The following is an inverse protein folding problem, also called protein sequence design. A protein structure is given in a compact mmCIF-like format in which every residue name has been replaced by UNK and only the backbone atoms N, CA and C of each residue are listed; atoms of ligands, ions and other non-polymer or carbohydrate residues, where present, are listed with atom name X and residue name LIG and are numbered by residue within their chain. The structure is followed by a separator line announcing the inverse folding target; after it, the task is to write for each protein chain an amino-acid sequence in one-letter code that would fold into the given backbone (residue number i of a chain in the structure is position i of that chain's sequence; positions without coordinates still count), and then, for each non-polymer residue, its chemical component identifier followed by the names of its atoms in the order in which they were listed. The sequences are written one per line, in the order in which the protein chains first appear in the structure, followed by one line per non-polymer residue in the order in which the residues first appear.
data_IF_111630383745
#
_entry.id   IF_111630383745
#
_cell.length_a   1.000
_cell.length_b   1.000
_cell.length_c   1.000
_cell.angle_alpha   90.00
_cell.angle_beta   90.00
_cell.angle_gamma   90.00
#
_symmetry.space_group_name_H-M   'P 1'
#
loop_
_entity.id
_entity.type
_entity.pdbx_description
1 polymer ?
#
# COMPACT_ATOMS: atom_id res chain seq x y z
N UNK A 1 -0.73 -16.31 -7.61
CA UNK A 1 -0.02 -15.75 -8.84
C UNK A 1 1.11 -15.16 -8.54
N UNK A 2 2.12 -15.09 -9.63
CA UNK A 2 3.65 -14.74 -9.32
C UNK A 2 4.13 -13.47 -9.81
N UNK A 3 3.79 -12.33 -8.93
CA UNK A 3 4.68 -11.32 -9.54
C UNK A 3 5.90 -11.56 -9.24
N UNK A 4 6.42 -11.46 -11.11
CA UNK A 4 7.41 -11.01 -11.49
C UNK A 4 8.25 -9.48 -11.30
N UNK A 5 8.65 -9.01 -10.01
CA UNK A 5 9.63 -8.13 -9.87
C UNK A 5 11.08 -8.66 -10.49
N UNK A 6 11.66 -7.27 -10.95
CA UNK A 6 12.85 -7.50 -12.00
C UNK A 6 14.03 -7.04 -10.56
N UNK A 7 15.17 -8.00 -11.05
CA UNK A 7 16.41 -8.30 -10.08
C UNK A 7 16.51 -6.76 -9.40
N UNK A 8 16.28 -5.49 -10.13
CA UNK A 8 16.87 -4.34 -10.01
C UNK A 8 15.90 -3.63 -9.08
N UNK A 9 14.63 -4.22 -9.25
CA UNK A 9 13.40 -3.92 -7.49
C UNK A 9 13.66 -4.56 -6.84
N UNK A 10 14.12 -5.88 -6.57
CA UNK A 10 14.06 -6.87 -5.80
C UNK A 10 15.58 -6.44 -4.92
N UNK A 11 16.37 -5.42 -5.46
CA UNK A 11 17.52 -5.21 -4.71
C UNK A 11 18.27 -3.90 -4.27
N UNK A 12 17.00 -2.89 -4.42
CA UNK A 12 17.03 -1.63 -4.84
C UNK A 12 16.86 -0.97 -3.55
N UNK A 13 17.35 0.23 -2.80
CA UNK A 13 17.18 1.49 -1.96
C UNK A 13 15.89 1.58 -1.74
N UNK A 14 15.34 1.82 -0.75
CA UNK A 14 13.93 2.25 -0.83
C UNK A 14 13.15 2.96 -1.00
N UNK A 15 12.23 2.59 -2.25
CA UNK A 15 11.85 3.78 -3.15
C UNK A 15 11.00 4.93 -2.51
N UNK A 16 11.27 5.84 -3.09
CA UNK A 16 10.13 7.00 -2.62
C UNK A 16 8.57 6.79 -2.82
N UNK A 17 7.91 7.26 -1.71
CA UNK A 17 6.13 6.51 -2.17
C UNK A 17 5.51 7.04 -3.38
N UNK A 18 6.19 8.22 -3.51
CA UNK A 18 5.17 8.94 -5.05
C UNK A 18 6.31 7.22 -6.38
N UNK A 19 7.15 7.73 -6.38
CA UNK A 19 7.57 7.15 -7.60
C UNK A 19 7.21 5.41 -7.20
N UNK A 20 7.24 4.75 -6.33
CA UNK A 20 6.65 3.83 -6.22
C UNK A 20 5.14 3.82 -6.53
N UNK A 21 4.48 4.47 -6.65
CA UNK A 21 3.08 4.24 -6.46
C UNK A 21 2.48 4.29 -7.84
N UNK A 22 3.93 5.17 -8.47
CA UNK A 22 3.62 5.68 -9.58
C UNK A 22 3.54 4.38 -10.77
N UNK A 23 4.73 3.83 -10.39
CA UNK A 23 5.04 2.31 -10.95
C UNK A 23 4.27 1.10 -10.95
N UNK A 24 3.60 0.64 -9.41
CA UNK A 24 3.22 0.06 -9.22
C UNK A 24 1.39 0.10 -10.17
N UNK A 25 1.14 1.33 -9.82
CA UNK A 25 -0.20 1.52 -10.37
C UNK A 25 -0.01 1.36 -12.52
N UNK A 26 1.06 1.87 -13.06
CA UNK A 26 1.52 1.72 -14.27
C UNK A 26 2.15 0.06 -14.70
N UNK A 27 2.40 -0.26 -13.90
CA UNK A 27 3.16 -1.95 -14.51
C UNK A 27 1.87 -3.02 -13.44
N UNK A 28 1.37 -2.72 -12.20
CA UNK A 28 1.04 -3.80 -11.62
C UNK A 28 -0.47 -3.65 -11.95
N UNK A 29 -1.10 -2.33 -11.48
CA UNK A 29 -2.60 -2.53 -11.24
C UNK A 29 -3.42 -2.59 -12.83
N UNK A 30 -2.89 -1.81 -14.00
CA UNK A 30 -3.37 -1.91 -15.51
C UNK A 30 -3.23 -3.28 -15.57
N UNK A 31 -2.34 -4.23 -15.13
CA UNK A 31 -2.37 -5.59 -15.21
C UNK A 31 -3.44 -6.06 -14.72
N UNK A 32 -2.98 -6.43 -13.75
CA UNK A 32 -3.85 -7.22 -12.59
C UNK A 32 -4.85 -6.68 -11.98
N UNK A 33 -5.54 -5.91 -12.36
CA UNK A 33 -6.30 -4.77 -11.88
C UNK A 33 -6.89 -3.82 -12.58
N UNK A 34 -6.77 -4.07 -13.86
CA UNK A 34 -7.69 -2.69 -14.77
C UNK A 34 -8.25 -2.41 -14.71
N UNK A 35 -9.71 -2.77 -13.88
CA UNK A 35 -10.83 -2.10 -13.59
C UNK A 35 -10.91 -1.14 -12.55
N UNK A 36 -10.16 -1.09 -11.28
CA UNK A 36 -9.60 0.13 -10.59
C UNK A 36 -9.27 1.16 -11.34
N UNK A 37 -7.85 1.36 -11.96
CA UNK A 37 -7.43 2.17 -12.82
C UNK A 37 -8.72 2.49 -13.60
N UNK A 38 -9.50 1.77 -14.68
CA UNK A 38 -10.42 2.57 -15.15
C UNK A 38 -11.40 3.02 -14.53
N UNK A 39 -11.97 3.09 -13.39
CA UNK A 39 -13.02 2.91 -12.02
C UNK A 39 -12.58 4.20 -11.72
N UNK A 40 -11.57 4.63 -11.19
CA UNK A 40 -10.87 5.35 -9.95
C UNK A 40 -10.35 6.54 -11.07
N UNK A 41 -9.55 5.84 -11.84
CA UNK A 41 -8.70 6.81 -12.45
C UNK A 41 -7.06 6.48 -11.91
N UNK A 42 -6.45 6.61 -12.61
CA UNK A 42 -4.84 6.39 -12.33
C UNK A 42 -4.54 7.07 -11.14
N UNK A 43 -4.88 8.34 -10.86
CA UNK A 43 -4.06 9.24 -9.99
C UNK A 43 -4.78 8.84 -8.55
N UNK A 44 -5.94 8.60 -8.47
CA UNK A 44 -6.33 8.33 -6.88
C UNK A 44 -5.98 7.14 -6.99
N UNK A 45 -5.78 5.85 -7.82
CA UNK A 45 -5.01 4.51 -7.64
C UNK A 45 -3.48 4.79 -7.27
N UNK A 46 -2.94 6.31 -7.49
CA UNK A 46 -1.60 6.11 -7.00
C UNK A 46 -1.74 6.83 -5.84
N UNK A 47 -2.39 7.43 -5.04
CA UNK A 47 -3.21 8.44 -4.12
C UNK A 47 -3.24 7.00 -3.15
N UNK A 48 -4.31 6.24 -3.09
CA UNK A 48 -4.58 5.53 -2.29
C UNK A 48 -3.53 4.06 -2.37
N UNK A 49 -2.49 4.03 -3.14
CA UNK A 49 -1.32 3.46 -3.35
C UNK A 49 -0.35 3.30 -2.35
N UNK A 50 -0.37 5.16 -2.66
CA UNK A 50 0.48 5.77 -1.57
C UNK A 50 0.15 5.76 0.34
N UNK A 51 -0.77 6.22 0.45
CA UNK A 51 -1.25 5.70 1.75
C UNK A 51 -1.49 4.22 2.11
N UNK A 52 -1.79 3.09 1.33
CA UNK A 52 -1.33 2.11 1.57
C UNK A 52 -0.20 1.46 2.16
N UNK A 53 0.62 2.37 1.66
CA UNK A 53 2.51 2.22 2.00
C UNK A 53 2.14 2.35 3.38
N UNK A 54 1.89 3.09 4.09
CA UNK A 54 1.74 3.59 5.38
C UNK A 54 1.11 2.41 6.50
N UNK A 55 0.88 1.41 5.77
CA UNK A 55 0.42 0.35 6.50
C UNK A 55 1.11 -0.66 6.29
N UNK A 56 2.34 -0.97 5.13
CA UNK A 56 2.76 -1.74 5.10
C UNK A 56 3.92 -1.39 5.81
N UNK A 57 4.18 -0.03 6.07
CA UNK A 57 6.06 0.12 6.95
C UNK A 57 4.90 0.15 8.35
N UNK A 58 3.52 0.45 8.40
CA UNK A 58 3.48 0.24 10.25
C UNK A 58 3.32 -1.57 10.46
N UNK A 59 3.40 -2.63 9.51
CA UNK A 59 3.73 -3.74 10.17
C UNK A 59 5.18 -4.39 9.62
N UNK A 60 6.04 -3.12 9.66
CA UNK A 60 7.26 -3.47 9.34
C UNK A 60 7.79 -3.80 8.40
N UNK A 61 7.01 -3.83 7.00
CA UNK A 61 7.37 -3.99 5.93
C UNK A 61 7.77 -3.52 4.90
N UNK A 62 9.15 -3.19 4.73
CA UNK A 62 9.74 -1.76 4.16
C UNK A 62 10.39 -1.88 2.83
N UNK A 63 10.65 -3.60 2.20
CA UNK A 63 11.30 -3.98 0.71
C UNK A 63 10.36 -3.64 0.04
N UNK A 64 10.77 -2.93 -1.22
CA UNK A 64 9.89 -2.38 -2.07
C UNK A 64 9.06 -3.52 -2.85
N UNK A 65 9.47 -4.61 -2.97
CA UNK A 65 9.07 -5.95 -3.63
C UNK A 65 8.49 -6.76 -2.75
N UNK A 66 8.22 -6.71 -1.34
CA UNK A 66 7.33 -6.91 -0.39
C UNK A 66 6.16 -6.26 -0.19
N UNK A 67 6.50 -5.05 -0.12
CA UNK A 67 5.79 -3.78 -0.27
C UNK A 67 4.54 -3.78 -1.47
N UNK A 68 5.19 -4.26 -2.66
CA UNK A 68 4.40 -4.27 -3.83
C UNK A 68 3.07 -5.77 -3.52
N UNK A 69 3.54 -6.76 -3.03
CA UNK A 69 2.57 -7.80 -2.85
C UNK A 69 1.85 -7.71 -1.33
N UNK A 70 2.20 -6.41 -0.35
CA UNK A 70 1.29 -6.44 0.30
C UNK A 70 0.20 -5.88 0.24
N UNK A 71 0.64 -4.27 -1.33
CA UNK A 71 -0.21 -3.73 -1.74
C UNK A 71 -1.11 -4.44 -2.77
N UNK A 72 -0.77 -5.79 -3.63
CA UNK A 72 -1.43 -6.58 -3.91
C UNK A 72 -2.27 -7.09 -3.46
N UNK A 73 -2.06 -7.43 -2.03
CA UNK A 73 -3.34 -8.21 -1.21
C UNK A 73 -4.41 -6.97 -0.76
N UNK A 74 -4.07 -5.83 -0.30
CA UNK A 74 -4.76 -4.95 -0.22
C UNK A 74 -5.75 -4.52 -1.31
N UNK A 75 -5.03 -4.46 -2.35
CA UNK A 75 -5.92 -4.35 -3.69
C UNK A 75 -7.22 -5.00 -3.71
N UNK A 76 -6.69 -6.69 -3.83
CA UNK A 76 -7.41 -7.76 -4.06
C UNK A 76 -8.42 -7.92 -2.97
N UNK A 77 -7.94 -7.90 -1.72
CA UNK A 77 -9.19 -8.32 -0.86
C UNK A 77 -9.73 -7.25 0.32
N UNK A 78 -9.18 -6.00 0.00
CA UNK A 78 -9.98 -4.30 0.75
C UNK A 78 -8.65 -4.44 1.54
N UNK A 79 -8.73 -2.54 1.42
CA UNK A 79 -7.60 -1.80 2.24
C UNK A 79 -7.83 -2.30 3.87
N UNK A 80 -8.51 -2.86 4.42
CA UNK A 80 -9.01 -3.20 5.92
C UNK A 80 -8.62 -5.14 6.12
N UNK A 81 -7.82 -5.60 5.33
CA UNK A 81 -7.90 -7.06 5.33
C UNK A 81 -7.45 -7.42 6.33
N UNK A 82 -6.56 -6.44 6.70
CA UNK A 82 -5.90 -6.98 8.15
C UNK A 82 -6.61 -7.12 9.36
N UNK A 83 -8.16 -6.36 9.63
CA UNK A 83 -8.77 -6.33 10.60
C UNK A 83 -9.58 -8.17 10.44
N UNK A 84 -9.38 -8.59 9.51
CA UNK A 84 -9.93 -10.14 9.92
C UNK A 84 -8.63 -10.90 10.56
N UNK A 85 -8.82 -11.65 11.85
CA UNK A 85 -8.25 -12.09 12.58
C UNK A 85 -6.83 -12.80 12.11
N UNK A 86 -7.09 -13.77 11.27
CA UNK A 86 -5.97 -14.51 10.63
C UNK A 86 -4.58 -13.91 9.93
N UNK A 87 -5.18 -12.58 9.52
CA UNK A 87 -4.26 -11.57 8.92
C UNK A 87 -3.67 -11.16 9.39
N UNK A 88 -4.46 -9.80 10.41
CA UNK A 88 -4.02 -9.49 11.84
C UNK A 88 -2.89 -10.35 12.68
N UNK A 89 -3.33 -11.32 12.91
CA UNK A 89 -2.14 -12.40 13.55
C UNK A 89 -0.67 -12.39 13.25
N UNK A 90 -0.79 -12.42 11.47
CA UNK A 90 0.24 -12.96 10.49
C UNK A 90 1.58 -11.16 10.69
N UNK A 91 0.15 -10.22 10.77
CA UNK A 91 1.07 -8.90 10.72
C UNK A 91 1.74 -7.91 12.00
N UNK A 92 0.53 -8.37 13.15
CA UNK A 92 0.96 -8.27 14.48
C UNK A 92 2.47 -8.87 14.80
N UNK A 93 3.15 -10.10 14.66
CA UNK A 93 3.77 -10.82 15.30
C UNK A 93 5.27 -10.34 15.00
N UNK A 94 5.50 -9.77 15.46
CA UNK A 94 7.30 -9.00 15.28
C UNK A 94 7.87 -10.26 15.47
N UNK A 95 8.10 -11.24 15.78
CA UNK A 95 9.10 -12.70 15.53
C UNK A 95 9.20 -13.06 14.12
N UNK A 96 8.12 -12.92 13.28
CA UNK A 96 8.63 -12.91 11.93
C UNK A 96 9.26 -11.67 10.68
N UNK A 97 9.88 -12.46 10.08
CA UNK A 97 10.46 -11.90 9.13
C UNK A 97 9.78 -10.80 8.23
N UNK A 98 9.83 -10.11 7.12
CA UNK A 98 9.53 -9.54 6.27
C UNK A 98 8.48 -10.25 5.66
N UNK A 99 9.82 -11.73 4.97
CA UNK A 99 9.62 -12.53 3.70
C UNK A 99 8.44 -13.19 4.33
N UNK A 100 8.40 -13.71 5.79
CA UNK A 100 7.87 -15.21 6.20
C UNK A 100 6.35 -14.15 6.49
N UNK A 101 6.22 -13.26 6.68
CA UNK A 101 5.03 -12.56 6.84
C UNK A 101 4.21 -12.23 5.73
N UNK A 102 4.95 -12.48 4.52
CA UNK A 102 4.00 -12.10 2.76
C UNK A 102 3.92 -13.56 2.38
N UNK A 103 4.65 -14.58 2.88
CA UNK A 103 4.46 -15.92 2.31
C UNK A 103 3.13 -16.56 3.58
N UNK A 104 3.30 -15.92 4.67
CA UNK A 104 2.18 -16.59 5.53
C UNK A 104 0.71 -15.68 5.01
N UNK A 105 1.01 -14.30 4.73
CA UNK A 105 -0.44 -13.91 4.12
C UNK A 105 -0.20 -14.80 2.87
N UNK A 106 -0.09 -14.88 1.77
CA UNK A 106 -1.14 -16.18 0.90
C UNK A 106 -0.96 -17.19 1.23
N UNK A 107 -0.70 -17.58 2.33
CA UNK A 107 -0.88 -19.01 2.93
C UNK A 107 -2.23 -19.08 3.81
N UNK A 108 -2.80 -17.69 3.48
CA UNK A 108 -3.92 -17.35 4.39
C UNK A 108 -5.10 -18.02 3.56
N UNK A 109 -6.37 -19.00 4.63
CA UNK A 109 -7.07 -19.73 3.31
C UNK A 109 -7.81 -18.73 2.72
N UNK A 110 -8.32 -19.50 1.79
CA UNK A 110 -9.60 -18.63 0.82
C UNK A 110 -11.13 -18.46 1.91
N UNK A 111 -11.36 -19.28 2.28
CA UNK A 111 -12.06 -19.09 3.43
C UNK A 111 -12.06 -17.27 3.99
N UNK A 112 -10.93 -17.17 4.49
CA UNK A 112 -10.86 -15.81 5.44
C UNK A 112 -10.36 -14.28 4.20
N UNK A 113 -9.74 -15.13 3.33
CA UNK A 113 -9.57 -13.73 2.04
C UNK A 113 -10.95 -13.56 1.66
N UNK A 114 -11.97 -14.43 1.66
CA UNK A 114 -13.32 -14.07 1.25
C UNK A 114 -14.40 -13.60 2.30
N UNK A 115 -13.89 -13.56 3.04
CA UNK A 115 -14.23 -12.38 4.72
C UNK A 115 -13.68 -11.19 4.06
N UNK A 116 -12.28 -11.20 3.83
CA UNK A 116 -11.77 -10.18 4.09
C UNK A 116 -12.47 -9.08 2.98
N UNK A 117 -12.72 -9.54 1.70
CA UNK A 117 -13.32 -9.25 0.37
C UNK A 117 -14.30 -8.67 0.41
N UNK A 118 -15.24 -9.50 1.46
CA UNK A 118 -17.23 -9.12 1.86
C UNK A 118 -16.69 -8.42 2.96
N UNK A 119 -16.16 -7.94 3.39
CA UNK A 119 -16.10 -6.82 4.69
C UNK A 119 -14.71 -5.60 4.25
N UNK A 120 -14.64 -6.06 3.08
CA UNK A 120 -13.92 -4.25 2.02
C UNK A 120 -14.68 -2.88 2.76
N UNK A 121 -13.81 -2.22 3.43
CA UNK A 121 -14.38 -0.54 3.82
C UNK A 121 -13.18 -0.23 2.89
N UNK A 122 -13.11 0.44 1.77
CA UNK A 122 -12.81 1.58 1.01
C UNK A 122 -12.52 2.75 2.42
N UNK A 123 -13.16 3.24 2.82
CA UNK A 123 -12.25 4.54 3.52
C UNK A 123 -10.88 4.40 4.37
N UNK A 124 -10.39 2.77 4.80
CA UNK A 124 -9.03 2.68 4.88
C UNK A 124 -7.80 2.94 4.35
N UNK A 125 -8.64 3.24 3.20
CA UNK A 125 -7.57 3.80 1.61
C UNK A 125 -7.29 5.20 2.41
N UNK A 126 -7.76 6.01 3.03
CA UNK A 126 -7.78 7.13 3.60
C UNK A 126 -7.68 7.15 5.57
N UNK A 127 -6.52 6.73 5.96
CA UNK A 127 -6.21 6.46 7.19
C UNK A 127 -6.54 7.43 8.18
N UNK A 128 -6.61 8.95 7.81
CA UNK A 128 -6.87 9.52 9.37
C UNK A 128 -8.78 9.88 9.25
N UNK A 129 -8.93 9.26 8.25
CA UNK A 129 -10.61 9.61 8.61
C UNK A 129 -11.53 8.17 9.34
N UNK A 130 -10.34 6.98 9.41
CA UNK A 130 -10.72 6.47 10.28
C UNK A 130 -10.75 6.56 12.09
N UNK A 131 -12.00 6.14 12.48
CA UNK A 131 -11.75 6.35 14.35
C UNK A 131 -11.01 5.54 14.87
N UNK A 132 -9.79 5.92 15.32
CA UNK A 132 -9.38 4.84 15.52
C UNK A 132 -7.98 4.33 14.98
N UNK A 133 -7.96 5.29 14.05
CA UNK A 133 -6.49 4.50 13.32
C UNK A 133 -5.56 3.63 13.65
N UNK A 134 -5.22 2.56 13.32
CA UNK A 134 -3.63 2.18 14.12
C UNK A 134 -2.69 2.95 13.37
N UNK A 135 -2.67 3.65 12.49
CA UNK A 135 -1.46 4.42 12.03
C UNK A 135 -1.63 5.70 13.00
N UNK A 136 -2.54 6.38 13.81
CA UNK A 136 -2.39 7.26 15.00
C UNK A 136 -2.74 8.58 14.10
N UNK A 137 -2.46 8.87 12.78
CA UNK A 137 -3.02 9.74 11.72
C UNK A 137 -4.02 10.37 11.68
N UNK A 138 -4.11 11.91 12.32
CA UNK A 138 -5.02 12.46 12.45
C UNK A 138 -5.22 13.94 11.31
N UNK A 139 -4.35 13.50 10.27
CA UNK A 139 -4.81 14.41 9.15
C UNK A 139 -3.59 13.65 7.78
N UNK A 140 -4.35 14.26 6.36
CA UNK A 140 -3.48 14.00 5.67
C UNK A 140 -2.06 13.89 5.59
N UNK A 141 -1.15 13.08 5.33
CA UNK A 141 0.19 13.37 5.63
C UNK A 141 0.73 14.01 4.01
N UNK A 142 0.01 14.03 2.90
CA UNK A 142 0.28 14.27 1.80
C UNK A 142 0.11 16.11 1.60
N UNK A 143 -1.03 16.38 2.42
CA UNK A 143 -1.13 18.15 2.55
C UNK A 143 -0.37 18.87 3.07
N UNK A 144 0.88 18.05 3.49
CA UNK A 144 1.90 18.83 3.96
C UNK A 144 3.46 18.50 3.22
N UNK A 145 3.56 17.34 2.28
CA UNK A 145 4.20 17.40 1.25
C UNK A 145 4.57 17.75 -0.27
N UNK A 146 3.60 19.31 0.11
CA UNK A 146 3.46 19.82 -0.87
C UNK A 146 4.25 20.86 -0.22
N UNK A 147 5.78 20.28 -0.48
CA UNK A 147 6.94 21.41 -0.16
C UNK A 147 6.62 22.27 -1.60
N UNK A 148 6.30 23.60 -0.87
CA UNK A 148 6.38 24.88 -1.14
C UNK A 148 8.33 24.98 -2.18
N UNK A 149 8.62 24.25 -3.21
CA UNK A 149 9.07 24.96 -4.24
C UNK A 149 8.63 26.02 -4.96
N UNK A 150 8.12 26.69 -4.89
CA UNK A 150 7.86 28.13 -5.16
C UNK A 150 9.13 28.99 -4.42
N UNK A 151 10.02 28.73 -5.19
CA UNK A 151 11.24 29.02 -4.96
C UNK A 151 10.95 30.12 -6.16
N UNK A 152 10.20 31.50 -5.47
CA UNK A 152 10.03 32.70 -6.20
C UNK A 152 11.74 33.04 -6.57
N UNK A 153 12.15 32.71 -7.51
CA UNK A 153 13.57 33.28 -8.25
C UNK A 153 13.12 34.38 -9.27
N UNK A 154 12.39 35.83 -8.13
CA UNK A 154 12.14 36.61 -8.89
C UNK A 154 13.74 37.47 -8.15
N UNK A 155 14.78 37.62 -8.37
CA UNK A 155 15.59 38.02 -7.97
C UNK A 155 16.47 38.50 -9.49
N UNK A 156 17.13 40.05 -10.32
CA UNK A 156 17.90 40.59 -10.88
C UNK A 156 18.68 40.39 -11.83
N UNK A 157 18.25 40.40 -13.11
CA UNK A 157 18.97 41.58 -13.94
C UNK A 157 18.54 41.66 -15.74
#
# INVERSE_FOLDING_TARGET
MVIKFTKEQMNSAPMPPREFAKWYVSEIMTTEFPHFVRDLYPHICEQQTRNGLLYARHFGIMRPDLQAQFMTIMWALGPNFFEVEEFGEILSDTSMTEDAKIDALYAVSDRAGGMAAQRANDLYWYPWRIKNNILGLKEDPELFDDDDDDDDDDEDE
#
